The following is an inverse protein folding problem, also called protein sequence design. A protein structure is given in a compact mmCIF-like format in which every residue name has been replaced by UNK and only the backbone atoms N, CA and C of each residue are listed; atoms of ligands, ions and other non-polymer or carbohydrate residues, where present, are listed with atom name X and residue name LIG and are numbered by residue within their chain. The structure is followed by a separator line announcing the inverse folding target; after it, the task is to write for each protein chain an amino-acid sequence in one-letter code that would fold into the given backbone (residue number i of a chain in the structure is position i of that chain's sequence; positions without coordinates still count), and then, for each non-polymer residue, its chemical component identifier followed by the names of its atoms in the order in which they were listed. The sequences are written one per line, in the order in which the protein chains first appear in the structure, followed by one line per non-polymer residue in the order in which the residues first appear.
data_IF_802560809530
#
_entry.id   IF_802560809530
#
_cell.length_a   1.000
_cell.length_b   1.000
_cell.length_c   1.000
_cell.angle_alpha   90.00
_cell.angle_beta   90.00
_cell.angle_gamma   90.00
#
_symmetry.space_group_name_H-M   'P 1'
#
loop_
_entity.id
_entity.type
_entity.pdbx_description
1 polymer ?
#
# COMPACT_ATOMS: atom_id res chain seq x y z
N UNK A 1 0.50 34.23 -0.39
CA UNK A 1 -0.18 34.24 -1.48
C UNK A 1 -1.43 32.79 -1.23
N UNK A 2 -2.75 33.19 -2.09
CA UNK A 2 -3.71 32.04 -1.73
C UNK A 2 -3.62 30.89 -2.89
N UNK A 3 -4.23 29.94 -2.58
CA UNK A 3 -4.14 29.14 -3.68
C UNK A 3 -4.69 29.51 -5.04
N UNK A 4 -5.58 30.25 -4.88
CA UNK A 4 -5.78 30.53 -6.44
C UNK A 4 -5.02 31.92 -6.95
N UNK A 5 -4.46 32.43 -6.21
CA UNK A 5 -2.91 33.19 -7.34
C UNK A 5 -2.06 32.18 -7.14
N UNK A 6 -1.46 31.43 -6.85
CA UNK A 6 -0.44 30.08 -6.74
C UNK A 6 -0.96 29.80 -8.23
N UNK A 7 -1.93 29.23 -8.02
CA UNK A 7 -2.70 28.85 -9.51
C UNK A 7 -2.85 29.65 -10.67
N UNK A 8 -2.96 31.03 -10.65
CA UNK A 8 -2.80 32.16 -11.22
C UNK A 8 -1.15 31.79 -11.93
N UNK A 9 -0.26 32.07 -11.20
CA UNK A 9 1.33 31.96 -11.55
C UNK A 9 1.94 31.13 -11.90
N UNK A 10 1.38 29.67 -11.36
CA UNK A 10 2.24 28.32 -11.97
C UNK A 10 2.30 27.57 -13.61
N UNK A 11 3.59 28.01 -14.05
CA UNK A 11 3.15 27.33 -15.21
C UNK A 11 3.47 25.83 -15.56
N UNK A 12 2.24 25.27 -15.56
CA UNK A 12 2.66 23.49 -15.26
C UNK A 12 3.53 22.73 -16.69
N UNK A 13 3.41 23.89 -17.87
CA UNK A 13 4.82 23.31 -18.81
C UNK A 13 6.29 23.43 -18.11
N UNK A 14 6.47 24.20 -16.89
CA UNK A 14 8.13 24.19 -16.91
C UNK A 14 8.78 23.10 -16.16
N UNK A 15 9.76 23.06 -15.95
CA UNK A 15 11.05 21.97 -14.92
C UNK A 15 10.11 22.00 -13.60
N UNK A 16 9.61 20.86 -13.40
CA UNK A 16 9.55 20.78 -11.80
C UNK A 16 10.31 21.61 -11.22
N UNK A 17 9.86 22.09 -9.78
CA UNK A 17 10.68 22.74 -8.76
C UNK A 17 11.39 21.96 -7.68
N UNK A 18 12.16 21.57 -7.78
CA UNK A 18 13.03 20.65 -6.61
C UNK A 18 12.90 20.72 -5.06
N UNK A 19 12.43 22.41 -5.02
CA UNK A 19 12.32 23.11 -3.80
C UNK A 19 10.93 23.07 -3.33
N UNK A 20 9.87 22.53 -4.06
CA UNK A 20 8.59 22.84 -4.01
C UNK A 20 7.80 21.48 -3.51
N UNK A 21 6.51 21.54 -3.16
CA UNK A 21 5.63 20.25 -3.45
C UNK A 21 5.99 18.99 -4.46
N UNK A 22 5.34 18.02 -3.84
CA UNK A 22 5.83 16.72 -4.74
C UNK A 22 4.93 17.24 -6.39
N UNK A 23 5.73 16.89 -7.22
CA UNK A 23 5.34 17.39 -9.18
C UNK A 23 5.84 18.81 -8.98
N UNK A 24 6.86 19.10 -7.93
CA UNK A 24 7.15 20.68 -8.10
C UNK A 24 6.02 21.69 -8.05
N UNK A 25 4.89 21.02 -7.81
CA UNK A 25 3.47 21.97 -7.04
C UNK A 25 3.92 22.94 -6.02
N UNK A 26 3.55 24.54 -6.48
CA UNK A 26 3.46 25.21 -5.23
C UNK A 26 2.77 25.65 -4.01
N UNK A 27 1.84 24.45 -3.54
CA UNK A 27 1.03 24.35 -2.34
C UNK A 27 1.40 23.94 -1.31
N UNK A 28 0.76 24.21 -0.19
CA UNK A 28 1.15 24.17 1.16
C UNK A 28 0.10 22.87 1.58
N UNK A 29 0.10 22.23 2.77
CA UNK A 29 -0.70 21.03 3.26
C UNK A 29 -2.22 21.48 2.98
N UNK A 30 -2.42 22.48 3.61
CA UNK A 30 -3.77 22.99 3.86
C UNK A 30 -4.66 23.43 2.80
N UNK A 31 -3.82 23.91 0.88
CA UNK A 31 -3.72 23.95 0.01
C UNK A 31 -4.55 22.88 -0.98
N UNK A 32 -3.79 21.72 -0.51
CA UNK A 32 -4.32 20.42 -0.92
C UNK A 32 -5.45 19.19 -0.72
N UNK A 33 -5.76 19.21 -1.63
CA UNK A 33 -7.14 18.31 -1.48
C UNK A 33 -6.52 16.55 -1.30
N UNK A 34 -5.07 16.53 -1.81
CA UNK A 34 -4.95 15.13 -1.56
C UNK A 34 -3.71 15.61 -1.06
N UNK A 35 -3.41 14.13 0.29
CA UNK A 35 -2.58 14.30 1.04
C UNK A 35 -1.33 12.39 0.97
N UNK A 36 -0.30 12.50 0.81
CA UNK A 36 0.39 11.25 0.52
C UNK A 36 1.24 10.67 1.56
N UNK A 37 0.80 10.01 2.67
CA UNK A 37 1.50 9.31 4.00
C UNK A 37 2.57 8.23 3.11
N UNK A 38 4.25 9.21 3.48
CA UNK A 38 5.11 8.48 3.16
C UNK A 38 5.39 7.37 4.19
N UNK A 39 5.53 6.02 3.84
CA UNK A 39 5.66 4.40 4.66
C UNK A 39 7.26 4.03 4.71
N UNK A 40 7.96 4.87 4.89
CA UNK A 40 9.35 3.46 4.74
C UNK A 40 9.34 2.48 5.58
N UNK A 41 8.67 1.79 4.79
CA UNK A 41 8.62 -0.04 6.11
C UNK A 41 9.28 -0.92 4.92
N UNK A 42 10.06 -1.41 5.71
CA UNK A 42 10.16 -3.26 4.68
C UNK A 42 10.70 -4.34 5.93
N UNK A 43 10.43 -4.23 6.92
CA UNK A 43 10.84 -5.23 7.86
C UNK A 43 10.61 -6.07 7.90
N UNK A 44 9.65 -6.90 7.22
CA UNK A 44 9.25 -8.63 6.99
C UNK A 44 9.47 -8.80 5.34
N UNK A 45 10.17 -8.36 4.14
CA UNK A 45 10.41 -8.57 3.01
C UNK A 45 11.29 -10.04 3.16
N UNK A 46 10.77 -10.80 2.37
CA UNK A 46 11.33 -12.36 2.31
C UNK A 46 12.82 -12.24 0.97
N UNK A 47 12.15 -11.05 0.17
CA UNK A 47 13.76 -11.48 -0.93
C UNK A 47 14.27 -9.98 -1.63
N UNK A 48 15.12 -9.94 -1.61
CA UNK A 48 15.51 -8.45 -1.66
C UNK A 48 15.40 -6.95 -0.73
N UNK A 49 16.10 -6.31 -0.50
CA UNK A 49 15.31 -5.14 0.37
C UNK A 49 15.64 -3.83 -0.60
N UNK A 50 15.11 -2.57 -0.21
CA UNK A 50 15.09 -1.40 -1.25
C UNK A 50 13.72 -0.37 -1.18
N UNK A 51 12.36 -1.49 -0.55
CA UNK A 51 11.24 -1.05 -1.12
C UNK A 51 10.68 0.25 -0.02
N UNK A 52 11.79 0.45 1.09
CA UNK A 52 11.71 1.42 1.77
C UNK A 52 12.23 2.56 1.42
N UNK A 53 12.89 2.68 0.29
CA UNK A 53 13.25 3.76 -0.45
C UNK A 53 12.40 4.67 -1.52
N UNK A 54 11.45 3.36 -1.84
CA UNK A 54 10.18 3.75 -2.57
C UNK A 54 9.55 5.08 -2.86
N UNK A 55 9.04 5.39 -1.13
CA UNK A 55 8.75 7.18 -0.95
C UNK A 55 9.65 8.02 -1.56
N UNK A 56 11.07 8.28 -1.17
CA UNK A 56 12.01 9.32 -1.93
C UNK A 56 11.76 9.06 -3.10
N UNK A 57 12.16 7.47 -3.53
CA UNK A 57 12.79 7.64 -5.12
C UNK A 57 11.23 7.87 -6.02
N UNK A 58 10.00 8.14 -5.44
CA UNK A 58 8.91 8.65 -6.17
C UNK A 58 8.93 9.89 -5.95
N UNK A 59 8.64 10.15 -5.06
CA UNK A 59 9.20 11.95 -4.72
C UNK A 59 10.07 12.80 -5.41
N UNK A 60 11.35 12.29 -5.57
CA UNK A 60 12.21 12.59 -7.05
C UNK A 60 12.23 12.47 -8.12
N UNK A 61 11.46 11.36 -8.45
CA UNK A 61 10.50 11.15 -10.01
C UNK A 61 9.96 11.85 -10.20
N UNK A 62 8.98 12.32 -9.47
CA UNK A 62 7.88 13.35 -9.47
C UNK A 62 7.78 14.55 -10.21
N UNK A 63 9.17 15.21 -9.88
CA UNK A 63 9.89 16.42 -10.50
C UNK A 63 10.03 16.38 -12.03
N UNK A 64 10.00 15.23 -12.61
CA UNK A 64 10.09 15.15 -14.14
C UNK A 64 8.82 14.81 -14.96
N UNK A 65 8.19 14.99 -14.18
CA UNK A 65 6.25 14.07 -14.73
C UNK A 65 5.95 15.39 -15.24
N UNK A 66 5.54 15.29 -16.58
CA UNK A 66 4.60 16.23 -16.75
C UNK A 66 3.11 16.18 -16.68
N UNK A 67 2.27 17.64 -16.16
CA UNK A 67 1.34 17.58 -15.57
C UNK A 67 -0.39 17.26 -16.48
N UNK A 68 0.26 17.10 -17.59
CA UNK A 68 -0.68 17.14 -18.28
C UNK A 68 -1.47 15.41 -18.36
N UNK A 69 -2.97 15.73 -18.18
CA UNK A 69 -3.64 14.62 -18.00
C UNK A 69 -4.72 14.49 -19.31
N UNK A 70 -4.97 13.75 -20.04
CA UNK A 70 -5.61 13.50 -21.19
C UNK A 70 -7.18 13.68 -20.55
N UNK A 71 -7.22 13.20 -19.50
CA UNK A 71 -8.92 12.57 -19.17
C UNK A 71 -9.29 13.51 -18.16
N UNK A 72 -8.63 14.18 -17.22
CA UNK A 72 -9.04 14.91 -15.92
C UNK A 72 -7.85 16.27 -16.10
N UNK A 73 -8.28 16.95 -17.27
CA UNK A 73 -7.24 18.17 -17.26
C UNK A 73 -7.39 19.29 -15.88
N UNK A 74 -6.20 19.31 -15.79
CA UNK A 74 -5.88 19.78 -14.59
C UNK A 74 -5.80 19.87 -13.59
N UNK A 75 -5.58 18.23 -13.52
CA UNK A 75 -6.18 17.40 -12.23
C UNK A 75 -5.08 18.52 -11.24
N UNK A 76 -3.76 18.66 -11.46
CA UNK A 76 -2.45 19.40 -10.12
C UNK A 76 -3.24 20.76 -9.60
N UNK A 77 -4.44 21.51 -9.71
CA UNK A 77 -5.12 22.34 -9.20
C UNK A 77 -5.44 21.68 -8.03
N UNK A 78 -5.88 20.61 -7.63
CA UNK A 78 -6.47 20.08 -6.72
C UNK A 78 -4.98 20.17 -5.78
N UNK A 79 -3.71 20.35 -6.37
CA UNK A 79 -2.50 20.07 -4.77
C UNK A 79 -2.51 18.69 -4.33
N UNK A 80 -1.21 18.18 -4.44
CA UNK A 80 -0.87 17.07 -4.27
C UNK A 80 -0.01 17.37 -3.20
N UNK A 81 -0.06 16.79 -1.70
CA UNK A 81 1.19 17.12 -0.53
C UNK A 81 1.26 15.77 -0.09
N UNK A 82 3.15 15.80 0.06
CA UNK A 82 3.76 15.03 0.17
C UNK A 82 4.23 15.29 1.41
N UNK A 83 3.62 14.46 2.25
CA UNK A 83 3.92 14.67 3.77
C UNK A 83 5.09 13.84 4.47
N UNK A 84 5.72 14.26 5.65
CA UNK A 84 6.99 13.96 5.91
C UNK A 84 7.12 13.21 6.39
N UNK A 85 8.18 12.44 5.92
CA UNK A 85 8.89 11.39 5.97
C UNK A 85 9.54 11.21 7.72
N UNK A 86 8.46 10.24 8.37
CA UNK A 86 8.69 10.46 9.79
C UNK A 86 10.29 9.24 10.17
N UNK A 87 10.83 10.20 10.73
CA UNK A 87 12.47 9.28 11.13
C UNK A 87 12.60 8.37 11.47
N UNK A 88 11.42 8.54 12.55
CA UNK A 88 11.20 7.47 13.77
C UNK A 88 11.19 6.13 12.93
N UNK A 89 9.89 6.00 12.11
CA UNK A 89 9.60 5.02 11.32
C UNK A 89 10.26 4.32 10.38
N UNK A 90 11.24 5.46 9.54
CA UNK A 90 12.46 5.00 8.86
C UNK A 90 13.36 4.27 9.72
N UNK A 91 13.94 4.74 10.82
CA UNK A 91 15.31 4.02 11.47
C UNK A 91 14.68 2.65 12.18
N UNK A 92 13.94 2.57 12.19
CA UNK A 92 13.16 1.71 13.20
C UNK A 92 13.07 0.48 11.86
N UNK A 93 12.66 0.85 10.67
CA UNK A 93 12.27 0.02 9.85
C UNK A 93 14.08 -0.51 9.48
N UNK A 94 14.83 0.09 9.25
CA UNK A 94 16.28 0.03 8.99
C UNK A 94 16.60 -0.72 9.74
N UNK A 95 16.51 -0.82 11.16
CA UNK A 95 17.28 -1.21 12.44
C UNK A 95 16.91 -3.00 12.43
N UNK A 96 15.35 -2.28 12.02
CA UNK A 96 14.64 -4.04 12.31
C UNK A 96 14.64 -4.87 11.27
N UNK A 97 14.98 -4.24 10.04
CA UNK A 97 14.85 -4.75 8.95
C UNK A 97 16.62 -5.83 9.05
N UNK A 98 17.98 -5.40 9.38
CA UNK A 98 18.99 -6.68 9.26
C UNK A 98 18.81 -7.66 10.45
N UNK A 99 17.88 -7.39 11.73
CA UNK A 99 17.48 -8.98 12.05
C UNK A 99 16.56 -9.00 11.57
N UNK A 100 15.47 -8.84 10.53
CA UNK A 100 14.80 -9.71 10.22
C UNK A 100 14.98 -10.38 9.21
N UNK A 101 16.01 -10.11 8.42
CA UNK A 101 16.43 -10.38 7.10
C UNK A 101 17.70 -11.08 7.51
N UNK A 102 18.90 -11.62 8.50
CA UNK A 102 19.44 -12.24 9.29
C UNK A 102 18.33 -13.58 9.76
N UNK A 103 16.97 -13.38 10.40
CA UNK A 103 16.31 -14.36 10.73
C UNK A 103 15.87 -14.64 9.51
N UNK A 104 15.55 -14.61 8.50
CA UNK A 104 14.90 -15.00 7.33
C UNK A 104 16.03 -16.12 6.57
N UNK A 105 17.40 -15.86 6.63
CA UNK A 105 18.34 -16.30 6.17
C UNK A 105 18.87 -17.56 6.71
N UNK A 106 18.55 -17.68 8.31
CA UNK A 106 18.83 -18.89 8.96
C UNK A 106 17.61 -19.84 8.54
N UNK A 107 16.28 -19.15 8.97
CA UNK A 107 15.13 -20.10 8.18
C UNK A 107 15.48 -20.78 7.09
N UNK A 108 15.88 -20.03 6.28
CA UNK A 108 16.29 -20.69 4.82
C UNK A 108 17.70 -22.26 4.71
N UNK A 109 18.27 -21.57 5.62
CA UNK A 109 19.19 -22.74 6.39
C UNK A 109 18.59 -23.95 7.02
N UNK A 110 17.34 -24.05 7.31
CA UNK A 110 16.42 -25.03 8.17
C UNK A 110 16.37 -24.36 10.16
N UNK A 111 17.19 -23.36 10.13
CA UNK A 111 16.58 -23.09 11.47
C UNK A 111 15.38 -22.91 11.86
N UNK A 112 15.16 -23.10 12.92
CA UNK A 112 13.89 -22.99 12.97
C UNK A 112 13.44 -22.12 14.38
N UNK A 113 12.47 -21.68 15.08
CA UNK A 113 12.35 -20.86 16.61
C UNK A 113 12.22 -22.20 18.10
N UNK A 114 11.46 -23.65 16.98
CA UNK A 114 11.67 -24.76 18.30
C UNK A 114 13.50 -24.57 18.65
N UNK A 115 14.39 -24.63 17.54
CA UNK A 115 15.92 -24.47 17.29
C UNK A 115 16.32 -23.53 18.19
N UNK A 116 16.33 -22.72 18.02
CA UNK A 116 17.08 -21.59 18.53
C UNK A 116 15.78 -20.25 18.53
N UNK A 117 15.68 -20.65 20.32
CA UNK A 117 14.85 -19.15 21.05
C UNK A 117 14.85 -18.04 20.17
N UNK A 118 16.38 -17.69 20.02
CA UNK A 118 16.79 -16.03 20.04
C UNK A 118 15.30 -15.39 18.61
N UNK A 119 15.15 -16.44 17.33
CA UNK A 119 14.80 -16.41 16.04
C UNK A 119 13.07 -16.22 16.56
N UNK A 120 12.49 -16.46 18.53
CA UNK A 120 11.34 -16.26 18.65
C UNK A 120 11.57 -14.59 18.58
N UNK A 121 12.05 -14.25 19.62
CA UNK A 121 12.34 -12.96 20.15
C UNK A 121 12.42 -12.12 18.61
N UNK A 122 13.34 -12.53 17.89
CA UNK A 122 12.77 -11.52 16.44
C UNK A 122 11.71 -12.08 15.68
N UNK A 123 10.76 -12.47 15.56
CA UNK A 123 10.01 -12.61 15.55
C UNK A 123 8.62 -11.60 16.18
N UNK A 124 8.70 -11.65 17.61
CA UNK A 124 7.74 -11.39 18.84
C UNK A 124 8.30 -9.62 18.86
N UNK A 125 9.76 -9.04 18.51
CA UNK A 125 9.75 -7.74 18.36
C UNK A 125 9.41 -6.87 17.14
N UNK A 126 9.50 -8.27 15.53
CA UNK A 126 9.07 -7.68 14.30
C UNK A 126 7.60 -8.09 14.62
N UNK A 127 6.58 -8.11 14.84
CA UNK A 127 5.53 -8.38 14.80
C UNK A 127 4.87 -7.09 16.03
N UNK A 128 5.31 -6.55 16.78
CA UNK A 128 4.89 -5.65 18.33
C UNK A 128 5.50 -4.47 16.88
N UNK A 129 6.46 -4.24 16.69
CA UNK A 129 6.62 -2.86 16.00
C UNK A 129 5.96 -3.01 14.29
N UNK A 130 5.92 -3.82 14.25
CA UNK A 130 4.59 -3.56 12.83
C UNK A 130 3.17 -2.95 13.05
N UNK A 131 2.88 -3.82 14.46
CA UNK A 131 1.77 -3.44 14.96
C UNK A 131 1.90 -1.44 15.34
N UNK A 132 3.01 -1.29 16.15
CA UNK A 132 3.12 0.31 16.26
C UNK A 132 2.82 1.16 15.13
N UNK A 133 3.77 0.50 13.75
CA UNK A 133 3.66 1.12 12.36
C UNK A 133 2.44 1.61 11.72
N UNK A 134 1.33 0.29 12.15
CA UNK A 134 0.04 0.07 11.19
C UNK A 134 -0.75 1.15 12.11
N UNK A 135 -0.29 1.36 13.27
CA UNK A 135 -1.16 1.98 14.71
C UNK A 135 -1.02 3.84 14.25
N UNK A 136 0.78 3.86 14.01
CA UNK A 136 1.01 5.43 13.23
C UNK A 136 0.40 5.31 11.94
N UNK A 137 0.24 4.78 10.77
CA UNK A 137 -0.43 4.73 9.70
C UNK A 137 -1.82 5.23 10.05
N UNK A 138 -2.40 4.61 10.85
CA UNK A 138 -4.07 4.74 11.03
C UNK A 138 -4.61 6.32 11.67
N UNK A 139 -3.28 6.71 13.04
CA UNK A 139 -3.83 8.13 12.92
C UNK A 139 -3.55 8.97 11.97
N UNK A 140 -2.14 8.37 11.50
CA UNK A 140 -2.04 9.94 10.25
C UNK A 140 -2.86 9.94 9.42
N UNK A 141 -3.62 8.84 8.69
CA UNK A 141 -4.93 8.82 8.00
C UNK A 141 -5.80 9.28 8.57
N UNK A 142 -6.05 9.32 10.05
CA UNK A 142 -7.28 9.92 10.62
C UNK A 142 -6.99 11.35 10.37
N UNK A 143 -5.54 11.75 10.71
CA UNK A 143 -5.94 12.98 10.92
C UNK A 143 -6.31 13.85 9.41
N UNK A 144 -5.49 13.45 8.38
CA UNK A 144 -6.05 13.77 7.27
C UNK A 144 -7.60 13.72 6.64
N UNK A 145 -7.97 12.39 6.91
CA UNK A 145 -9.19 12.49 6.89
C UNK A 145 -10.62 12.53 7.45
N UNK A 146 -10.18 13.53 9.01
CA UNK A 146 -11.15 14.28 9.59
C UNK A 146 -11.36 15.81 9.01
N UNK A 147 -10.27 15.84 8.01
CA UNK A 147 -10.08 17.50 7.49
C UNK A 147 -10.83 17.98 6.21
N UNK A 148 -11.59 16.00 5.26
CA UNK A 148 -12.12 15.78 4.13
C UNK A 148 -11.11 15.82 3.27
N UNK A 149 -9.79 15.61 3.40
CA UNK A 149 -8.44 15.57 2.30
C UNK A 149 -8.92 13.48 1.75
N UNK A 150 -8.74 13.57 0.68
CA UNK A 150 -8.34 12.60 0.31
C UNK A 150 -6.94 11.97 0.46
N UNK A 151 -6.77 10.75 1.09
CA UNK A 151 -5.36 10.06 1.81
C UNK A 151 -4.87 9.29 0.57
N UNK A 152 -3.70 9.16 0.15
CA UNK A 152 -3.08 7.92 -0.39
C UNK A 152 -1.96 7.82 0.30
N UNK A 153 -1.29 6.52 0.44
CA UNK A 153 -0.43 5.97 0.95
C UNK A 153 0.69 5.14 0.50
N UNK A 154 1.93 5.98 0.37
CA UNK A 154 2.93 5.46 -0.64
C UNK A 154 4.26 4.83 0.03
N UNK A 155 4.07 3.34 0.27
CA UNK A 155 4.72 2.36 0.95
C UNK A 155 6.13 2.03 0.33
N UNK A 156 7.22 1.26 1.34
CA UNK A 156 7.99 0.66 1.19
C UNK A 156 7.07 -0.95 0.75
N UNK A 157 6.93 -1.94 1.99
CA UNK A 157 6.02 -3.00 1.27
C UNK A 157 4.95 -3.57 1.76
N UNK A 158 3.91 -4.43 1.42
CA UNK A 158 2.45 -4.28 0.80
C UNK A 158 1.88 -4.73 2.62
N UNK A 159 2.98 -4.52 3.28
CA UNK A 159 1.93 -4.47 5.14
C UNK A 159 1.58 -3.16 5.28
N UNK A 160 2.53 -1.76 4.94
CA UNK A 160 2.20 -0.54 5.10
C UNK A 160 0.81 -0.53 5.06
N UNK A 161 -0.27 -0.56 4.29
CA UNK A 161 -1.70 0.10 3.99
C UNK A 161 -2.62 -0.55 5.13
N UNK A 162 -2.64 -1.55 6.44
CA UNK A 162 -3.61 -1.78 6.79
C UNK A 162 -3.91 -0.93 8.05
N UNK A 163 -2.95 -0.17 8.31
CA UNK A 163 -3.67 0.89 9.01
C UNK A 163 -4.40 2.25 8.57
N UNK A 164 -4.27 2.53 7.10
CA UNK A 164 -5.17 3.03 6.41
C UNK A 164 -6.39 2.10 6.07
N UNK A 165 -6.42 1.17 6.03
CA UNK A 165 -7.60 -0.04 5.89
C UNK A 165 -8.57 0.19 7.34
N UNK A 166 -8.25 0.49 8.34
CA UNK A 166 -8.46 0.33 9.72
C UNK A 166 -9.00 1.85 9.59
N UNK A 167 -8.24 3.16 9.78
CA UNK A 167 -8.65 4.28 9.10
C UNK A 167 -10.19 4.88 8.06
N UNK A 168 -9.73 3.92 7.22
CA UNK A 168 -10.90 4.14 6.34
C UNK A 168 -12.25 3.66 6.47
N UNK A 169 -12.35 2.33 7.72
CA UNK A 169 -13.23 1.27 8.19
C UNK A 169 -13.74 2.41 9.14
N UNK A 170 -13.01 3.22 10.51
CA UNK A 170 -13.57 3.53 11.57
C UNK A 170 -13.83 5.03 10.67
N UNK A 171 -13.49 5.73 9.61
CA UNK A 171 -14.41 6.96 8.90
C UNK A 171 -15.16 6.72 8.51
N UNK A 172 -15.59 6.23 7.70
CA UNK A 172 -16.80 5.28 6.59
C UNK A 172 -17.47 4.34 6.87
N UNK A 173 -17.30 3.67 7.67
CA UNK A 173 -17.96 2.47 8.00
C UNK A 173 -17.73 1.09 7.27
N UNK A 174 -18.67 0.71 6.39
CA UNK A 174 -18.15 -0.42 5.36
C UNK A 174 -17.58 -0.24 3.76
N UNK A 175 -16.85 -1.17 3.26
CA UNK A 175 -16.24 -0.97 2.50
C UNK A 175 -15.50 -2.01 1.75
N UNK A 176 -15.11 -1.83 0.01
CA UNK A 176 -14.35 -3.04 -0.08
C UNK A 176 -13.04 -2.35 -0.85
N UNK A 177 -12.06 -3.84 -0.58
CA UNK A 177 -10.87 -3.48 -1.17
C UNK A 177 -10.76 -4.09 -2.82
N UNK A 178 -10.33 -3.21 -4.01
CA UNK A 178 -10.11 -3.39 -4.90
C UNK A 178 -8.36 -4.14 -4.81
N UNK A 179 -7.59 -4.95 -4.87
CA UNK A 179 -6.34 -5.19 -4.96
C UNK A 179 -5.92 -5.55 -6.63
N UNK A 180 -5.29 -5.12 -7.07
CA UNK A 180 -4.60 -4.86 -8.13
C UNK A 180 -2.79 -5.57 -8.05
N UNK A 181 -2.22 -6.48 -8.15
CA UNK A 181 -1.50 -7.53 -7.44
C UNK A 181 -0.89 -9.11 -8.44
N UNK A 182 0.12 -9.77 -8.02
CA UNK A 182 0.35 -10.24 -8.42
C UNK A 182 0.73 -11.68 -7.64
N UNK A 183 0.23 -11.41 -6.01
CA UNK A 183 -0.07 -12.24 -4.88
C UNK A 183 -1.32 -11.99 -4.43
N UNK A 184 -1.63 -13.26 -3.69
CA UNK A 184 -3.22 -12.99 -2.92
C UNK A 184 -3.02 -12.17 -1.69
N UNK A 185 -1.84 -12.73 -1.14
CA UNK A 185 -1.04 -12.19 0.07
C UNK A 185 -2.22 -12.36 1.39
N UNK A 186 -2.72 -13.13 1.09
CA UNK A 186 -3.88 -14.40 1.98
C UNK A 186 -3.31 -15.31 3.42
N UNK A 187 -2.06 -14.88 3.22
CA UNK A 187 -1.03 -15.71 4.25
C UNK A 187 -1.16 -15.44 5.65
N UNK A 188 -2.00 -16.88 6.59
CA UNK A 188 -2.17 -16.11 8.24
C UNK A 188 -0.76 -15.50 8.49
N UNK A 189 0.00 -16.39 8.84
CA UNK A 189 1.64 -15.32 8.57
C UNK A 189 2.47 -15.84 7.69
N UNK A 190 3.62 -15.32 7.77
CA UNK A 190 4.47 -15.73 6.49
C UNK A 190 5.92 -15.49 7.22
N UNK A 191 6.71 -17.06 7.27
CA UNK A 191 7.89 -16.54 8.51
C UNK A 191 7.58 -16.58 9.88
N UNK A 192 6.66 -16.54 10.41
CA UNK A 192 6.41 -16.36 11.20
C UNK A 192 6.12 -14.81 11.99
N UNK A 193 6.09 -14.05 10.97
CA UNK A 193 5.41 -12.40 10.70
C UNK A 193 4.06 -12.70 10.68
N UNK A 194 3.12 -12.01 11.83
CA UNK A 194 1.62 -11.82 11.59
C UNK A 194 1.12 -10.40 10.69
N UNK A 195 2.32 -9.68 10.67
CA UNK A 195 1.75 -8.41 9.34
C UNK A 195 2.93 -8.48 8.34
N UNK A 196 3.05 -9.70 7.58
CA UNK A 196 4.03 -9.57 6.75
C UNK A 196 2.93 -9.17 5.28
N UNK A 197 3.90 -8.35 4.62
CA UNK A 197 3.76 -8.38 3.23
C UNK A 197 2.80 -9.01 2.71
N UNK A 198 3.05 -10.73 2.82
CA UNK A 198 2.13 -11.83 2.20
C UNK A 198 1.12 -12.04 3.30
N UNK A 199 0.81 -10.94 4.02
CA UNK A 199 -0.72 -11.63 5.22
C UNK A 199 -1.20 -10.35 5.19
N UNK A 200 -1.05 -9.49 4.58
CA UNK A 200 -2.04 -8.32 4.49
C UNK A 200 -3.57 -7.89 4.32
N UNK A 201 -3.73 -9.02 3.01
CA UNK A 201 -5.16 -9.24 2.47
C UNK A 201 -6.18 -10.16 3.70
N UNK A 202 -5.18 -11.06 4.20
CA UNK A 202 -5.59 -12.02 5.60
C UNK A 202 -6.02 -11.05 6.71
N UNK A 203 -5.37 -10.02 7.05
CA UNK A 203 -4.79 -9.29 7.95
C UNK A 203 -6.35 -7.60 7.71
N UNK A 204 -6.52 -7.52 6.76
CA UNK A 204 -7.47 -6.55 5.78
C UNK A 204 -8.97 -7.27 6.47
N UNK A 205 -9.37 -8.52 5.91
CA UNK A 205 -10.62 -9.29 6.02
C UNK A 205 -10.78 -9.67 7.65
N UNK A 206 -9.59 -9.06 8.38
CA UNK A 206 -10.35 -9.40 10.08
C UNK A 206 -11.15 -7.99 10.15
N UNK A 207 -11.39 -7.03 9.56
CA UNK A 207 -11.59 -5.87 9.89
C UNK A 207 -13.00 -5.88 9.28
N UNK A 208 -13.79 -6.05 10.29
CA UNK A 208 -15.87 -6.00 10.30
C UNK A 208 -15.95 -5.38 8.89
N UNK A 209 -15.49 -4.02 8.90
CA UNK A 209 -15.96 -3.14 8.10
C UNK A 209 -15.87 -3.64 6.26
N UNK A 210 -14.53 -4.50 6.51
CA UNK A 210 -14.34 -5.19 5.03
C UNK A 210 -15.26 -5.61 4.69
N UNK A 211 -16.12 -5.93 3.78
CA UNK A 211 -17.12 -6.13 2.99
C UNK A 211 -16.87 -7.41 2.29
N UNK A 212 -15.76 -6.79 1.10
CA UNK A 212 -15.45 -7.76 -0.08
C UNK A 212 -14.25 -7.31 -0.20
N UNK A 213 -13.27 -8.10 -0.87
CA UNK A 213 -12.01 -8.11 -1.62
C UNK A 213 -11.93 -8.57 -2.45
N UNK A 214 -11.80 -7.30 -3.92
CA UNK A 214 -11.61 -8.24 -5.40
C UNK A 214 -10.50 -7.91 -5.63
N UNK A 215 -9.50 -8.92 -5.95
CA UNK A 215 -8.75 -9.59 -6.28
C UNK A 215 -8.29 -9.48 -7.57
N UNK A 216 -7.31 -8.40 -8.66
CA UNK A 216 -7.11 -8.60 -10.01
C UNK A 216 -5.86 -8.88 -10.49
N UNK A 217 -5.27 -10.06 -11.33
CA UNK A 217 -3.95 -10.12 -11.68
C UNK A 217 -3.28 -11.53 -10.52
N UNK A 218 -3.94 -11.91 -10.05
CA UNK A 218 -3.02 -13.11 -9.11
C UNK A 218 -2.60 -14.02 -9.84
N UNK A 219 -1.41 -14.27 -9.76
CA UNK A 219 -0.89 -15.21 -10.49
C UNK A 219 0.51 -16.27 -9.49
N UNK A 220 0.28 -15.53 -8.82
CA UNK A 220 1.43 -16.53 -7.51
C UNK A 220 0.36 -16.94 -5.90
N UNK A 221 0.09 -17.46 -5.93
CA UNK A 221 -0.35 -18.13 -4.49
C UNK A 221 -0.32 -19.56 -4.10
N UNK A 222 -0.44 -20.02 -2.96
CA UNK A 222 -0.25 -21.27 -1.91
C UNK A 222 -1.96 -21.94 -2.07
N UNK A 223 -1.59 -22.96 -1.71
CA UNK A 223 -3.27 -23.84 -1.77
C UNK A 223 -4.23 -23.60 -0.97
N UNK A 224 -3.26 -23.24 0.66
CA UNK A 224 -4.17 -22.61 1.81
C UNK A 224 -4.53 -21.34 1.42
N UNK A 225 -4.17 -20.62 0.55
CA UNK A 225 -4.84 -19.48 0.05
C UNK A 225 -5.74 -19.44 -1.00
N UNK A 226 -5.42 -20.45 -1.74
CA UNK A 226 -6.56 -20.79 -2.73
C UNK A 226 -8.49 -21.18 -2.08
N UNK A 227 -8.01 -22.15 -1.03
CA UNK A 227 -8.63 -23.15 0.18
C UNK A 227 -9.81 -21.55 0.62
N UNK A 228 -8.79 -20.52 1.04
CA UNK A 228 -9.22 -19.36 1.81
C UNK A 228 -10.02 -18.70 1.04
N UNK A 229 -9.85 -18.35 -0.54
CA UNK A 229 -10.67 -18.27 -1.69
C UNK A 229 -11.91 -18.61 -1.84
N UNK A 230 -11.66 -20.05 -2.07
CA UNK A 230 -12.80 -21.08 -2.09
C UNK A 230 -14.02 -21.27 -1.28
N UNK A 231 -13.47 -20.91 0.06
CA UNK A 231 -14.08 -21.40 0.87
C UNK A 231 -14.65 -19.37 1.25
N UNK A 232 -14.49 -18.37 1.04
CA UNK A 232 -14.80 -16.91 1.31
C UNK A 232 -16.42 -16.83 1.32
N UNK A 233 -17.37 -17.81 0.57
CA UNK A 233 -18.59 -17.26 0.54
C UNK A 233 -18.76 -15.94 -0.96
N UNK A 234 -17.92 -16.04 -1.44
CA UNK A 234 -17.94 -14.47 -2.43
C UNK A 234 -17.60 -13.06 -1.36
N UNK A 235 -16.89 -13.45 -0.65
CA UNK A 235 -16.42 -12.39 0.42
C UNK A 235 -15.19 -11.88 -0.25
N UNK A 236 -14.40 -12.97 -0.83
CA UNK A 236 -13.02 -13.02 -1.94
C UNK A 236 -13.73 -13.32 -3.29
N UNK A 237 -13.34 -12.21 -4.46
CA UNK A 237 -13.24 -12.76 -5.65
C UNK A 237 -12.25 -12.29 -6.59
N UNK A 238 -11.66 -13.32 -6.86
CA UNK A 238 -10.22 -13.37 -7.65
C UNK A 238 -10.01 -13.73 -9.41
N UNK A 239 -9.66 -12.57 -9.82
CA UNK A 239 -9.94 -12.71 -11.31
C UNK A 239 -8.22 -12.79 -11.32
N UNK A 240 -7.78 -13.90 -11.61
CA UNK A 240 -6.44 -14.85 -11.75
C UNK A 240 -5.82 -14.02 -12.61
N UNK A 241 -4.68 -13.79 -13.08
CA UNK A 241 -4.22 -13.31 -14.40
C UNK A 241 -3.93 -14.15 -15.95
N UNK A 242 -3.86 -15.65 -15.47
CA UNK A 242 -4.11 -16.94 -16.25
C UNK A 242 -5.50 -16.96 -17.08
N UNK A 243 -6.68 -16.52 -16.23
CA UNK A 243 -8.17 -16.59 -16.54
C UNK A 243 -8.45 -15.14 -17.35
N UNK A 244 -7.72 -14.33 -17.09
CA UNK A 244 -7.97 -12.73 -17.80
C UNK A 244 -7.63 -12.97 -18.93
N UNK A 245 -6.31 -13.50 -18.91
CA UNK A 245 -5.41 -13.92 -20.31
C UNK A 245 -6.31 -14.77 -21.33
N UNK A 246 -6.83 -15.55 -20.51
CA UNK A 246 -7.28 -16.99 -21.42
C UNK A 246 -8.98 -15.87 -22.12
N UNK A 247 -9.56 -15.46 -21.26
CA UNK A 247 -10.71 -14.63 -21.63
C UNK A 247 -10.14 -13.48 -22.79
N UNK A 248 -9.26 -12.62 -22.62
CA UNK A 248 -9.08 -11.67 -23.95
C UNK A 248 -8.29 -12.59 -25.10
N UNK A 249 -7.69 -14.04 -25.10
CA UNK A 249 -7.37 -14.80 -26.24
C UNK A 249 -8.78 -15.18 -26.72
N UNK A 250 -9.78 -15.88 -26.29
CA UNK A 250 -10.61 -16.41 -26.65
C UNK A 250 -12.22 -14.91 -27.27
N UNK A 251 -11.69 -13.37 -27.08
CA UNK A 251 -12.25 -12.55 -27.64
C UNK A 251 -12.93 -11.52 -26.63
N UNK A 252 -12.66 -11.60 -25.39
CA UNK A 252 -12.93 -10.80 -24.43
C UNK A 252 -12.12 -9.75 -24.59
N UNK A 253 -13.08 -8.45 -24.68
CA UNK A 253 -12.65 -7.20 -24.65
C UNK A 253 -12.23 -6.72 -23.00
N UNK A 254 -10.61 -6.24 -22.83
CA UNK A 254 -10.49 -5.47 -21.78
C UNK A 254 -11.74 -4.56 -20.86
N UNK A 255 -12.28 -3.78 -21.90
CA UNK A 255 -13.90 -3.02 -21.07
C UNK A 255 -14.79 -4.18 -20.38
N UNK A 256 -14.99 -5.44 -21.04
CA UNK A 256 -16.29 -6.11 -20.67
C UNK A 256 -15.67 -6.79 -19.20
N UNK A 257 -13.87 -7.34 -19.67
CA UNK A 257 -13.38 -7.82 -18.39
C UNK A 257 -13.59 -6.62 -17.11
N UNK A 258 -13.32 -5.08 -16.85
CA UNK A 258 -13.37 -4.30 -16.74
C UNK A 258 -14.92 -4.34 -15.67
N UNK A 259 -15.92 -4.27 -16.43
CA UNK A 259 -17.22 -4.24 -15.98
C UNK A 259 -17.69 -5.41 -14.91
N UNK A 260 -17.35 -6.70 -15.53
CA UNK A 260 -17.10 -7.65 -14.56
C UNK A 260 -16.26 -7.50 -13.35
N UNK A 261 -15.18 -6.96 -13.15
CA UNK A 261 -14.56 -6.84 -11.61
C UNK A 261 -15.17 -5.15 -11.57
N UNK A 262 -15.57 -4.40 -11.71
CA UNK A 262 -16.53 -3.33 -11.26
C UNK A 262 -17.53 -3.91 -10.33
N UNK A 263 -18.80 -4.60 -11.45
CA UNK A 263 -19.78 -5.35 -10.59
C UNK A 263 -19.31 -6.44 -9.35
N UNK A 264 -18.18 -6.38 -9.19
CA UNK A 264 -18.35 -6.92 -7.74
C UNK A 264 -17.44 -6.17 -6.44
N UNK A 265 -17.52 -4.72 -6.94
CA UNK A 265 -17.20 -4.27 -5.91
C UNK A 265 -18.35 -3.32 -4.95
N UNK A 266 -18.20 -3.37 -3.81
CA UNK A 266 -19.33 -2.99 -3.04
C UNK A 266 -19.70 -1.26 -3.76
#
# INVERSE_FOLDING_TARGET
MTKAEKIKFFNPNDIGNTNAGMFGLPFTQDECEIQIIPVPWEVTVSYSGGTAEGPNAILEASYQVDLHDPIVPNAWKMGIFFDDIEESVSFKSHTLRKKTEHYINLLSEGETPQSNPKLQETIDEANAECLKMNAWVKQRCLHFLNQNKIVGLLGGDHSTPLGMMQALAEKFGELGILQIDAHADLRNAYEGFEFSHASIMFNALKIKEVKNLVQVGIRDYCDEELQLINNSNKRIVTFFDRDIKHQQYIGDTWNEICDRIIANLP
#
